data_IF_333469553208
#
_entry.id   IF_333469553208
#
_cell.length_a   1.000
_cell.length_b   1.000
_cell.length_c   1.000
_cell.angle_alpha   90.00
_cell.angle_beta   90.00
_cell.angle_gamma   90.00
#
_symmetry.space_group_name_H-M   'P 1'
#
loop_
_entity.id
_entity.type
_entity.pdbx_description
1 polymer ?
#
# COMPACT_ATOMS: atom_id res chain seq x y z
N UNK A 1 -25.41 -13.09 46.99
CA UNK A 1 -24.65 -13.66 46.29
C UNK A 1 -24.99 -13.62 44.82
N UNK A 2 -26.39 -13.87 44.18
CA UNK A 2 -26.63 -14.10 42.74
C UNK A 2 -26.42 -12.73 42.14
N UNK A 3 -27.04 -11.72 42.72
CA UNK A 3 -27.14 -10.67 42.81
C UNK A 3 -25.60 -9.65 42.10
N UNK A 4 -24.84 -10.10 43.33
CA UNK A 4 -23.66 -9.88 43.45
C UNK A 4 -22.43 -10.07 42.38
N UNK A 5 -22.97 -11.19 42.35
CA UNK A 5 -21.85 -11.82 41.06
C UNK A 5 -22.30 -11.08 39.83
N UNK A 6 -23.77 -10.88 39.33
CA UNK A 6 -24.52 -9.91 38.41
C UNK A 6 -23.92 -8.76 38.21
N UNK A 7 -23.54 -7.67 39.39
CA UNK A 7 -23.26 -6.59 39.71
C UNK A 7 -21.65 -6.27 39.12
N UNK A 8 -21.08 -7.44 40.01
CA UNK A 8 -19.61 -7.70 39.34
C UNK A 8 -19.27 -7.68 38.13
N UNK A 9 -20.15 -8.69 37.22
CA UNK A 9 -20.01 -9.14 35.87
C UNK A 9 -20.33 -7.78 35.33
N UNK A 10 -21.70 -7.15 35.18
CA UNK A 10 -21.82 -5.96 34.65
C UNK A 10 -21.13 -4.98 34.95
N UNK A 11 -20.02 -4.36 35.53
CA UNK A 11 -18.72 -3.50 35.60
C UNK A 11 -18.01 -4.20 35.37
N UNK A 12 -17.42 -5.29 35.23
CA UNK A 12 -16.87 -5.76 33.90
C UNK A 12 -16.72 -5.95 32.73
N UNK A 13 -18.13 -6.16 32.62
CA UNK A 13 -18.21 -5.70 30.78
C UNK A 13 -18.23 -3.98 30.42
N UNK A 14 -18.97 -3.19 31.46
CA UNK A 14 -18.93 -1.92 31.12
C UNK A 14 -17.64 -1.48 31.30
N UNK A 15 -16.56 -1.62 32.40
CA UNK A 15 -15.41 -1.26 31.75
C UNK A 15 -14.10 -1.37 30.56
N UNK A 16 -14.58 -2.76 30.20
CA UNK A 16 -13.57 -3.68 28.82
C UNK A 16 -14.66 -3.09 27.52
N UNK A 17 -15.83 -2.42 27.92
CA UNK A 17 -16.52 -1.75 26.58
C UNK A 17 -16.06 -0.65 26.78
N UNK A 18 -15.85 0.04 27.60
CA UNK A 18 -15.13 1.66 27.97
C UNK A 18 -13.37 1.55 27.42
N UNK A 19 -12.94 0.70 27.70
CA UNK A 19 -11.38 -0.09 27.25
C UNK A 19 -11.23 0.36 25.72
N UNK A 20 -12.15 -0.98 25.12
CA UNK A 20 -12.70 -1.36 23.39
C UNK A 20 -12.52 0.04 23.02
N UNK A 21 -13.68 0.98 23.34
CA UNK A 21 -14.12 1.89 22.71
C UNK A 21 -13.14 2.93 22.93
N UNK A 22 -12.24 3.00 23.80
CA UNK A 22 -11.50 4.39 23.92
C UNK A 22 -9.69 3.91 23.23
N UNK A 23 -9.73 2.82 22.98
CA UNK A 23 -8.47 2.37 22.23
C UNK A 23 -8.88 2.20 20.45
N UNK A 24 -10.43 1.67 20.08
CA UNK A 24 -10.62 2.38 18.93
C UNK A 24 -10.36 3.21 18.41
N UNK A 25 -11.04 4.35 19.37
CA UNK A 25 -10.95 5.85 19.04
C UNK A 25 -9.24 6.33 18.98
N UNK A 26 -8.54 5.59 19.34
CA UNK A 26 -7.07 6.62 19.67
C UNK A 26 -6.42 5.90 18.46
N UNK A 27 -7.06 4.41 18.25
CA UNK A 27 -6.22 3.48 17.30
C UNK A 27 -6.55 4.84 15.97
N UNK A 28 -7.92 4.47 15.18
CA UNK A 28 -8.67 5.50 14.03
C UNK A 28 -8.11 6.69 14.05
N UNK A 29 -7.72 7.78 15.51
CA UNK A 29 -7.01 8.91 15.22
C UNK A 29 -6.09 8.88 15.21
N UNK A 30 -4.74 7.72 15.53
CA UNK A 30 -3.66 7.55 14.62
C UNK A 30 -3.06 7.41 13.93
N UNK A 31 -4.18 6.70 13.17
CA UNK A 31 -3.99 6.62 12.06
C UNK A 31 -4.62 7.10 10.52
N UNK A 32 -5.86 8.09 11.64
CA UNK A 32 -5.83 9.25 10.19
C UNK A 32 -4.94 10.46 10.21
N UNK A 33 -4.21 10.15 10.89
CA UNK A 33 -2.92 11.44 10.42
C UNK A 33 -1.83 11.08 9.69
N UNK A 34 -1.75 9.60 9.24
CA UNK A 34 -0.50 9.06 8.39
C UNK A 34 -0.59 10.19 7.18
N UNK A 35 -0.85 10.99 6.35
CA UNK A 35 -1.20 11.57 5.31
C UNK A 35 -1.19 13.11 5.83
N UNK A 36 -0.84 14.24 6.79
CA UNK A 36 -0.86 15.00 7.33
C UNK A 36 0.22 15.73 6.79
N UNK A 37 1.47 15.38 6.60
CA UNK A 37 2.86 15.83 6.57
C UNK A 37 2.92 15.74 4.98
N UNK A 38 2.09 14.99 4.28
CA UNK A 38 2.31 15.28 2.96
C UNK A 38 1.05 15.91 2.29
N UNK A 39 -0.13 16.51 2.92
CA UNK A 39 -1.40 16.28 2.28
C UNK A 39 -1.33 17.79 1.20
N UNK A 40 -0.07 18.34 1.49
CA UNK A 40 0.46 19.56 1.00
C UNK A 40 0.84 19.72 -0.62
N UNK A 41 1.06 18.41 -0.69
CA UNK A 41 1.67 18.33 -2.12
C UNK A 41 0.61 17.77 -3.27
N UNK A 42 -0.64 17.43 -2.62
CA UNK A 42 -1.73 17.20 -3.63
C UNK A 42 -2.61 18.31 -3.92
N UNK A 43 -3.32 18.81 -4.93
CA UNK A 43 -4.46 19.39 -5.01
C UNK A 43 -5.82 18.36 -4.95
N UNK A 44 -6.64 18.59 -5.25
CA UNK A 44 -7.77 18.03 -4.99
C UNK A 44 -7.82 16.86 -4.09
N UNK A 45 -7.07 16.99 -2.96
CA UNK A 45 -7.05 16.07 -1.96
C UNK A 45 -8.06 15.84 -1.13
N UNK A 46 -8.53 14.00 -1.47
CA UNK A 46 -9.17 13.41 -0.34
C UNK A 46 -9.26 12.28 0.04
N UNK A 47 -9.38 12.40 1.23
CA UNK A 47 -8.40 11.44 2.29
C UNK A 47 -9.58 10.43 2.78
N UNK A 48 -10.01 9.01 3.12
CA UNK A 48 -11.59 8.77 3.59
C UNK A 48 -10.73 7.38 4.18
N UNK A 49 -11.43 7.23 5.51
CA UNK A 49 -10.89 5.92 6.19
C UNK A 49 -12.33 5.42 6.84
N UNK A 50 -12.16 3.97 6.56
CA UNK A 50 -13.13 3.15 7.02
C UNK A 50 -12.72 2.49 8.79
N UNK A 51 -13.73 3.51 9.93
CA UNK A 51 -13.53 2.50 10.85
C UNK A 51 -11.89 3.02 11.46
N UNK A 52 -11.50 1.65 11.54
CA UNK A 52 -9.30 1.97 12.65
C UNK A 52 -9.21 1.64 11.68
N UNK A 53 -9.02 1.40 10.28
CA UNK A 53 -7.85 0.82 8.66
C UNK A 53 -7.60 2.22 8.92
N UNK A 54 -6.38 1.74 7.88
CA UNK A 54 -5.38 2.81 7.54
C UNK A 54 -6.31 4.01 6.25
N UNK A 55 -5.77 5.12 6.29
CA UNK A 55 -6.91 5.96 5.26
C UNK A 55 -6.28 5.72 3.85
N UNK A 56 -7.30 5.63 3.13
CA UNK A 56 -6.88 5.76 1.50
C UNK A 56 -6.67 7.24 1.04
N UNK A 57 -5.91 7.80 0.72
CA UNK A 57 -5.88 9.18 -0.03
C UNK A 57 -6.15 9.20 -1.81
N UNK A 58 -6.94 9.84 -2.25
CA UNK A 58 -6.68 10.08 -3.65
C UNK A 58 -6.53 11.69 -3.71
N UNK A 59 -6.10 12.45 -5.13
CA UNK A 59 -6.19 14.01 -4.89
C UNK A 59 -5.39 13.87 -6.62
N UNK A 60 -4.60 14.93 -6.64
CA UNK A 60 -3.80 15.18 -7.97
C UNK A 60 -2.79 15.79 -7.66
N UNK A 61 -1.71 15.29 -8.13
CA UNK A 61 -0.16 15.44 -8.26
C UNK A 61 0.20 15.74 -9.40
N UNK A 62 1.20 17.20 -9.55
CA UNK A 62 1.42 17.62 -10.74
C UNK A 62 0.71 17.43 -11.97
N UNK A 63 -0.57 17.34 -11.82
CA UNK A 63 -1.67 17.39 -13.22
C UNK A 63 -1.89 15.96 -13.35
N UNK A 64 -1.75 14.72 -12.54
CA UNK A 64 -1.81 13.30 -12.36
C UNK A 64 -2.80 12.90 -11.59
N UNK A 65 -3.90 12.47 -11.91
CA UNK A 65 -5.18 12.08 -10.60
C UNK A 65 -4.06 10.95 -9.95
N UNK A 66 -3.74 10.71 -8.50
CA UNK A 66 -3.39 9.42 -7.98
C UNK A 66 -4.10 9.06 -6.37
N UNK A 67 -3.47 7.89 -6.93
CA UNK A 67 -4.86 7.09 -5.81
C UNK A 67 -3.14 6.35 -4.36
N UNK A 68 -3.34 6.45 -3.36
CA UNK A 68 -2.44 5.64 -2.80
C UNK A 68 -2.86 5.18 -1.20
N UNK A 69 -2.69 3.94 -1.43
CA UNK A 69 -3.50 2.77 -0.57
C UNK A 69 -2.23 1.59 0.50
N UNK A 70 -2.75 1.96 1.72
CA UNK A 70 -1.67 1.34 2.50
C UNK A 70 -2.50 0.09 2.82
N UNK A 71 -1.52 -1.35 2.15
CA UNK A 71 -1.93 -2.64 2.71
C UNK A 71 -1.12 -2.77 3.86
N UNK A 72 -2.08 -2.87 4.67
CA UNK A 72 -1.26 -4.34 5.59
C UNK A 72 -1.41 -5.56 5.69
N UNK A 73 -0.39 -6.00 6.06
CA UNK A 73 0.03 -7.52 5.66
C UNK A 73 0.25 -8.57 6.81
N UNK A 74 -0.94 -8.85 6.69
CA UNK A 74 -1.11 -9.72 8.27
C UNK A 74 -0.90 -11.55 8.03
N UNK A 75 -0.32 -11.59 7.21
CA UNK A 75 -0.25 -13.17 6.83
C UNK A 75 0.62 -13.78 7.73
N UNK A 76 1.72 -13.59 8.56
CA UNK A 76 2.61 -14.05 8.77
C UNK A 76 2.68 -13.87 10.89
N UNK A 77 1.95 -14.58 11.25
CA UNK A 77 1.94 -14.66 12.78
C UNK A 77 3.75 -14.61 13.84
N UNK A 78 4.40 -15.08 13.48
CA UNK A 78 5.79 -15.11 13.28
C UNK A 78 6.56 -13.73 12.92
N UNK A 79 6.27 -12.66 11.99
CA UNK A 79 6.73 -11.55 11.82
C UNK A 79 6.23 -10.31 12.28
N UNK A 80 6.86 -9.50 12.34
CA UNK A 80 6.01 -7.79 12.78
C UNK A 80 5.39 -7.58 10.85
N UNK A 81 4.19 -7.34 11.50
CA UNK A 81 3.52 -6.97 10.52
C UNK A 81 4.15 -5.94 9.37
N UNK A 82 3.70 -5.92 7.72
CA UNK A 82 4.72 -5.65 7.13
C UNK A 82 3.38 -4.06 6.59
N UNK A 83 3.63 -2.99 6.47
CA UNK A 83 2.79 -1.93 6.20
C UNK A 83 3.31 -1.67 4.25
N UNK A 84 2.47 -1.91 3.47
CA UNK A 84 2.95 -1.47 2.22
C UNK A 84 1.94 -0.52 1.88
N UNK A 85 2.72 0.18 0.80
CA UNK A 85 1.98 1.38 0.13
C UNK A 85 1.69 1.07 -0.84
N UNK A 86 0.63 1.39 -1.85
CA UNK A 86 0.44 1.40 -2.76
C UNK A 86 0.15 2.11 -3.66
N UNK A 87 0.93 3.03 -4.41
CA UNK A 87 1.15 4.04 -5.53
C UNK A 87 0.51 3.72 -6.68
N UNK A 88 -0.85 4.63 -6.95
CA UNK A 88 -1.55 4.20 -7.88
C UNK A 88 -1.33 6.09 -9.00
N UNK A 89 -0.68 6.13 -10.01
CA UNK A 89 -0.96 7.23 -11.05
C UNK A 89 -1.53 6.98 -11.82
N UNK A 90 -2.52 7.16 -12.58
CA UNK A 90 -3.21 7.69 -13.32
C UNK A 90 -2.74 8.50 -14.91
N UNK A 91 -3.09 8.03 -16.22
CA UNK A 91 -2.34 8.64 -17.10
C UNK A 91 -2.73 7.96 -18.28
N UNK A 92 -2.81 8.72 -19.57
CA UNK A 92 -2.77 7.92 -20.87
C UNK A 92 -1.78 7.34 -20.99
N UNK A 93 -2.20 5.90 -21.17
CA UNK A 93 -0.60 4.92 -21.31
C UNK A 93 -0.42 4.83 -22.96
N UNK A 94 0.00 5.11 -23.51
CA UNK A 94 0.40 4.66 -25.42
C UNK A 94 0.40 3.87 -25.28
N UNK A 95 1.04 2.89 -24.37
CA UNK A 95 1.34 1.37 -24.65
C UNK A 95 -0.02 0.60 -24.78
N UNK A 96 -0.35 -0.44 -25.27
CA UNK A 96 -1.12 -1.55 -25.21
C UNK A 96 -1.24 -2.77 -24.42
N UNK A 97 -0.08 -3.00 -24.48
CA UNK A 97 0.53 -3.80 -23.20
C UNK A 97 0.64 -3.25 -21.45
N UNK A 98 0.50 -4.51 -20.72
CA UNK A 98 1.24 -4.38 -19.33
C UNK A 98 2.68 -4.59 -19.45
N UNK A 99 3.73 -3.58 -18.33
CA UNK A 99 4.96 -4.11 -18.05
C UNK A 99 4.93 -3.64 -16.62
N UNK A 100 5.45 -4.76 -15.96
CA UNK A 100 5.77 -4.82 -14.94
C UNK A 100 7.18 -4.58 -14.73
N UNK A 101 7.68 -4.03 -13.71
CA UNK A 101 9.06 -4.14 -12.96
C UNK A 101 9.12 -3.93 -12.25
N UNK A 102 10.02 -4.98 -11.11
CA UNK A 102 10.17 -5.39 -9.59
C UNK A 102 11.68 -5.72 -9.30
N UNK A 103 11.41 -4.68 -8.42
CA UNK A 103 13.13 -4.48 -7.66
C UNK A 103 12.62 -5.49 -6.02
N UNK A 104 13.36 -6.67 -6.41
CA UNK A 104 12.92 -7.87 -5.50
C UNK A 104 14.41 -9.21 -5.03
N UNK A 105 14.84 -8.55 -3.74
CA UNK A 105 16.24 -9.36 -3.09
C UNK A 105 15.62 -10.58 -2.86
N UNK A 106 14.49 -10.42 -2.67
CA UNK A 106 13.51 -11.94 -2.03
C UNK A 106 12.83 -12.84 -3.52
N UNK A 107 12.42 -12.30 -4.19
CA UNK A 107 11.62 -12.70 -5.02
C UNK A 107 10.20 -13.64 -4.74
N UNK A 108 9.62 -13.29 -2.95
CA UNK A 108 8.23 -13.90 -2.62
C UNK A 108 6.86 -12.96 -2.89
N UNK A 109 7.20 -12.41 -3.76
CA UNK A 109 6.00 -11.46 -3.91
C UNK A 109 4.61 -12.13 -4.15
N UNK A 110 3.74 -12.43 -4.02
CA UNK A 110 2.27 -12.71 -4.04
C UNK A 110 1.21 -11.80 -4.81
N UNK A 111 1.53 -10.43 -4.89
CA UNK A 111 0.91 -9.18 -5.07
C UNK A 111 1.20 -8.33 -6.61
N UNK A 112 2.29 -9.02 -6.88
CA UNK A 112 2.61 -8.16 -8.26
C UNK A 112 1.71 -9.24 -9.32
N UNK A 113 1.12 -8.56 -10.22
CA UNK A 113 0.98 -9.10 -11.22
C UNK A 113 1.86 -10.12 -12.22
N UNK A 114 3.14 -9.56 -12.41
CA UNK A 114 4.32 -9.87 -12.94
C UNK A 114 4.56 -11.31 -13.16
N UNK A 115 4.00 -12.25 -12.41
CA UNK A 115 4.03 -13.65 -12.68
C UNK A 115 3.03 -14.38 -13.60
N UNK A 116 2.41 -13.90 -14.00
CA UNK A 116 0.86 -13.48 -14.86
C UNK A 116 1.62 -13.37 -16.61
N UNK A 117 2.50 -12.45 -16.83
CA UNK A 117 3.28 -11.86 -18.00
C UNK A 117 4.25 -13.04 -18.42
N UNK A 118 4.16 -13.16 -19.46
CA UNK A 118 4.78 -14.72 -20.60
C UNK A 118 6.19 -14.09 -20.73
N UNK A 119 6.67 -13.08 -21.30
CA UNK A 119 8.10 -12.60 -21.66
C UNK A 119 8.52 -11.60 -20.20
N UNK A 120 9.87 -11.91 -20.22
CA UNK A 120 10.89 -11.28 -19.33
C UNK A 120 12.04 -11.02 -20.36
N UNK A 121 12.03 -9.50 -19.92
CA UNK A 121 12.74 -8.47 -21.04
C UNK A 121 14.55 -8.31 -20.05
N UNK A 122 15.57 -8.22 -20.81
CA UNK A 122 16.54 -8.14 -20.39
C UNK A 122 16.32 -7.22 -19.42
N UNK A 123 18.00 -7.09 -18.06
CA UNK A 123 17.70 -5.53 -17.08
C UNK A 123 19.12 -5.53 -18.02
N UNK A 124 18.61 -3.95 -18.58
CA UNK A 124 19.85 -2.78 -19.11
C UNK A 124 20.37 -2.61 -17.79
N UNK A 125 21.95 -2.27 -18.35
CA UNK A 125 23.38 -2.00 -17.38
C UNK A 125 22.79 -0.59 -17.06
N UNK A 126 23.31 -0.87 -15.14
CA UNK A 126 23.18 -0.16 -14.20
C UNK A 126 21.76 0.17 -13.60
N UNK A 127 21.01 -1.19 -13.41
CA UNK A 127 19.61 -1.13 -12.85
C UNK A 127 20.10 -2.26 -11.43
N UNK A 128 19.09 -1.99 -10.88
CA UNK A 128 19.70 -2.88 -9.02
C UNK A 128 19.72 -4.25 -9.52
N UNK A 129 20.51 -4.84 -8.63
CA UNK A 129 20.88 -6.08 -8.37
C UNK A 129 19.87 -7.38 -8.80
N UNK A 130 18.22 -6.94 -8.15
CA UNK A 130 17.49 -7.79 -8.41
C UNK A 130 15.88 -7.02 -9.13
N UNK A 131 16.89 -6.52 -10.41
CA UNK A 131 15.05 -5.94 -11.31
C UNK A 131 14.89 -7.06 -12.22
N UNK A 132 13.76 -7.28 -12.33
CA UNK A 132 13.00 -7.98 -13.08
C UNK A 132 11.94 -7.16 -13.80
N UNK A 133 11.89 -7.77 -15.36
CA UNK A 133 11.35 -6.57 -16.24
C UNK A 133 10.24 -7.44 -16.96
N UNK A 134 8.94 -7.65 -16.78
CA UNK A 134 8.07 -8.53 -17.54
C UNK A 134 7.34 -7.82 -18.56
N UNK A 135 6.63 -7.98 -19.43
CA UNK A 135 5.59 -7.79 -20.55
C UNK A 135 4.64 -8.79 -20.64
N UNK A 136 3.36 -8.51 -21.30
CA UNK A 136 2.59 -9.36 -21.90
C UNK A 136 2.61 -9.02 -23.41
N UNK A 137 3.05 -7.92 -23.88
CA UNK A 137 3.22 -7.72 -25.69
C UNK A 137 4.46 -7.00 -25.81
N UNK A 138 5.88 -7.94 -25.80
CA UNK A 138 6.81 -7.41 -26.62
C UNK A 138 7.03 -6.73 -27.39
N UNK A 139 6.05 -6.37 -28.20
CA UNK A 139 5.82 -5.80 -29.31
C UNK A 139 6.14 -3.74 -29.39
N UNK A 140 5.34 -3.86 -27.94
CA UNK A 140 4.70 -2.65 -27.36
C UNK A 140 5.43 -2.57 -25.85
N UNK A 141 6.99 -2.78 -26.04
CA UNK A 141 7.15 -2.13 -24.33
C UNK A 141 7.92 -1.02 -24.53
N UNK A 142 7.28 0.00 -23.18
CA UNK A 142 8.24 1.35 -23.05
C UNK A 142 9.72 1.23 -23.00
N UNK A 143 10.10 2.67 -23.48
CA UNK A 143 12.26 2.18 -23.70
C UNK A 143 12.26 2.34 -22.08
N UNK A 144 12.96 1.21 -22.46
CA UNK A 144 13.58 0.75 -20.67
C UNK A 144 14.61 1.58 -20.19
N UNK A 145 15.56 2.51 -21.29
CA UNK A 145 16.30 3.75 -20.98
C UNK A 145 15.96 4.43 -20.12
N UNK A 146 14.57 5.14 -20.21
CA UNK A 146 13.95 6.41 -19.99
C UNK A 146 13.58 5.63 -18.45
N UNK A 147 13.35 4.47 -18.21
CA UNK A 147 13.21 4.25 -16.34
C UNK A 147 13.79 3.99 -15.83
N UNK A 148 15.25 3.37 -16.56
CA UNK A 148 16.55 3.77 -15.94
C UNK A 148 17.52 4.54 -14.73
N UNK A 149 16.70 6.41 -14.91
CA UNK A 149 17.47 7.43 -13.84
C UNK A 149 16.10 7.29 -13.01
N UNK A 150 15.34 6.58 -12.56
CA UNK A 150 14.24 6.33 -11.64
C UNK A 150 14.52 4.88 -10.54
N UNK A 151 15.54 3.99 -11.67
CA UNK A 151 15.75 3.00 -10.65
C UNK A 151 16.72 3.39 -9.26
N UNK A 152 16.75 4.54 -8.74
CA UNK A 152 17.75 4.61 -7.56
C UNK A 152 16.12 5.08 -6.85
N UNK A 153 15.21 4.73 -6.77
CA UNK A 153 14.03 5.23 -5.72
C UNK A 153 13.92 3.60 -5.62
N UNK A 154 14.69 2.83 -6.08
CA UNK A 154 14.22 1.09 -5.85
C UNK A 154 15.63 0.12 -4.98
N UNK A 155 16.93 1.21 -4.75
CA UNK A 155 17.95 0.88 -4.67
C UNK A 155 18.74 1.11 -3.21
#
# INVERSE_FOLDING_TARGET
>A
MRYEIIALAAVLVAILVYMYRRDRRRLRDNRAAMYQDCAHLFDELRVVQDDVNFPVLTGRYRGYRVKLEPIADYLAFRKVPSLWLQATVYCDNPHRGAFDFLVRPQNVEFWSPAWQMETSLPTPPGWPEFAIARTDDPGDVPPLDRLQPHGVLFG
#
